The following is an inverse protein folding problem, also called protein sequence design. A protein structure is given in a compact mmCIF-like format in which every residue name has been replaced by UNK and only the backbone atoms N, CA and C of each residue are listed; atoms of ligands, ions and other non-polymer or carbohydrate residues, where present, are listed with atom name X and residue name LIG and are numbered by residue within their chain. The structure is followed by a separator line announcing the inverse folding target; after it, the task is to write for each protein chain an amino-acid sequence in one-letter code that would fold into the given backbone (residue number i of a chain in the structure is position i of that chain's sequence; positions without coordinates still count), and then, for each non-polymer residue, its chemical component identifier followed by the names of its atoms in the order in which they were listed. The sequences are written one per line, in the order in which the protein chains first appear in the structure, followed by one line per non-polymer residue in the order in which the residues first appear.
data_IF_253697467251
#
_entry.id   IF_253697467251
#
_cell.length_a   1.000
_cell.length_b   1.000
_cell.length_c   1.000
_cell.angle_alpha   90.00
_cell.angle_beta   90.00
_cell.angle_gamma   90.00
#
_symmetry.space_group_name_H-M   'P 1'
#
loop_
_entity.id
_entity.type
_entity.pdbx_description
1 polymer ?
#
# COMPACT_ATOMS: atom_id res chain seq x y z
N UNK A 1 8.30 -2.07 -16.73
CA UNK A 1 9.66 -1.88 -17.45
C UNK A 1 10.41 -0.13 -16.77
N UNK A 2 11.46 -0.62 -15.66
CA UNK A 2 11.96 0.78 -15.29
C UNK A 2 13.68 0.67 -15.43
N UNK A 3 14.17 1.41 -15.83
CA UNK A 3 16.09 1.35 -16.14
C UNK A 3 16.34 2.57 -14.93
N UNK A 4 17.16 1.76 -14.29
CA UNK A 4 17.67 2.46 -12.49
C UNK A 4 19.29 2.85 -13.33
N UNK A 5 19.70 3.99 -12.62
CA UNK A 5 21.12 4.27 -13.01
C UNK A 5 21.53 5.02 -11.25
N UNK A 6 22.24 4.88 -11.03
CA UNK A 6 23.07 5.23 -9.69
C UNK A 6 24.64 5.42 -9.94
N UNK A 7 25.35 6.45 -9.62
CA UNK A 7 26.07 7.29 -9.49
C UNK A 7 26.23 7.71 -8.01
N UNK A 8 27.69 7.01 -7.50
CA UNK A 8 28.05 7.74 -5.85
C UNK A 8 28.63 8.88 -6.36
N UNK A 9 28.87 9.71 -5.71
CA UNK A 9 29.66 10.87 -5.52
C UNK A 9 31.02 11.41 -5.70
N UNK A 10 31.64 10.05 -5.75
CA UNK A 10 33.54 9.79 -5.09
C UNK A 10 33.54 8.79 -6.38
N UNK A 11 32.30 7.87 -7.05
CA UNK A 11 32.86 7.03 -7.99
C UNK A 11 32.50 7.35 -9.83
N UNK A 12 33.81 7.26 -10.50
CA UNK A 12 33.32 7.86 -11.56
C UNK A 12 32.31 6.80 -12.82
N UNK A 13 32.27 5.48 -12.10
CA UNK A 13 31.37 4.70 -13.04
C UNK A 13 29.65 4.93 -12.27
N UNK A 14 28.94 5.42 -13.51
CA UNK A 14 27.51 5.42 -13.32
C UNK A 14 27.31 3.46 -13.50
N UNK A 15 26.73 2.54 -12.24
CA UNK A 15 26.17 1.67 -12.23
C UNK A 15 24.19 1.51 -12.70
N UNK A 16 24.14 0.91 -13.75
CA UNK A 16 23.08 0.49 -14.43
C UNK A 16 22.28 -0.86 -14.06
N UNK A 17 21.29 -0.64 -13.71
CA UNK A 17 20.77 -2.12 -13.56
C UNK A 17 18.96 -1.80 -14.48
N UNK A 18 18.09 -2.74 -14.71
CA UNK A 18 16.72 -2.81 -15.81
C UNK A 18 15.89 -3.79 -14.53
N UNK A 19 14.95 -3.51 -14.12
CA UNK A 19 13.94 -4.41 -13.53
C UNK A 19 12.70 -4.24 -14.88
N UNK A 20 12.40 -5.22 -14.11
CA UNK A 20 10.22 -5.59 -14.48
C UNK A 20 9.18 -5.78 -14.04
N UNK A 21 8.31 -4.34 -13.99
CA UNK A 21 7.10 -4.92 -13.26
C UNK A 21 5.94 -5.43 -14.15
N UNK A 22 5.28 -6.58 -13.42
CA UNK A 22 3.95 -7.09 -14.06
C UNK A 22 3.11 -7.02 -12.85
N UNK A 23 1.99 -6.96 -13.43
CA UNK A 23 0.67 -7.03 -12.56
C UNK A 23 -0.89 -7.14 -12.72
N UNK A 24 -1.49 -7.82 -12.72
CA UNK A 24 -3.04 -8.06 -13.32
C UNK A 24 -3.79 -7.37 -11.94
N UNK A 25 -5.25 -7.05 -12.44
CA UNK A 25 -6.14 -7.53 -11.47
C UNK A 25 -7.48 -7.21 -11.91
N UNK A 26 -8.18 -8.30 -11.57
CA UNK A 26 -9.36 -8.70 -11.69
C UNK A 26 -10.13 -7.60 -10.89
N UNK A 27 -11.53 -7.55 -11.32
CA UNK A 27 -12.88 -6.76 -10.71
C UNK A 27 -14.26 -7.08 -11.47
N UNK A 28 -14.90 -7.40 -10.16
CA UNK A 28 -15.84 -7.34 -10.43
C UNK A 28 -17.39 -6.80 -9.44
N UNK A 29 -18.06 -6.25 -10.50
CA UNK A 29 -19.43 -5.59 -9.71
C UNK A 29 -20.42 -6.83 -9.34
N UNK A 30 -20.83 -6.53 -8.31
CA UNK A 30 -22.10 -7.47 -8.13
C UNK A 30 -23.50 -6.56 -7.32
N UNK A 31 -24.63 -6.75 -7.59
CA UNK A 31 -25.83 -6.23 -6.85
C UNK A 31 -25.85 -6.55 -5.49
N UNK A 32 -26.12 -5.98 -4.18
CA UNK A 32 -26.02 -6.42 -2.44
C UNK A 32 -26.66 -5.21 -2.27
N UNK A 33 -28.07 -5.54 -1.48
CA UNK A 33 -28.77 -4.58 -0.70
C UNK A 33 -29.14 -3.40 -1.81
N UNK A 34 -29.83 -3.57 -3.25
CA UNK A 34 -30.14 -3.01 -3.86
C UNK A 34 -29.18 -1.47 -4.61
N UNK A 35 -27.60 -2.14 -3.76
CA UNK A 35 -26.83 -1.20 -4.52
C UNK A 35 -25.62 -2.15 -5.21
N UNK A 36 -24.70 -1.25 -5.68
CA UNK A 36 -23.43 -1.71 -6.26
C UNK A 36 -22.42 -1.83 -5.65
N UNK A 37 -22.43 -3.37 -5.13
CA UNK A 37 -20.97 -3.82 -4.48
C UNK A 37 -19.90 -3.96 -5.70
N UNK A 38 -18.73 -4.07 -5.13
CA UNK A 38 -17.82 -4.15 -5.66
C UNK A 38 -16.87 -5.33 -5.15
N UNK A 39 -15.78 -6.49 -5.57
CA UNK A 39 -14.59 -6.59 -5.48
C UNK A 39 -13.57 -6.87 -6.47
N UNK A 40 -12.73 -7.18 -6.06
CA UNK A 40 -11.07 -7.55 -6.84
C UNK A 40 -10.18 -8.37 -6.48
N UNK A 41 -9.33 -8.82 -6.85
CA UNK A 41 -8.51 -9.77 -6.79
C UNK A 41 -7.40 -9.40 -8.11
N UNK A 42 -5.97 -9.13 -7.35
CA UNK A 42 -4.97 -8.69 -7.99
C UNK A 42 -3.59 -8.93 -7.79
N UNK A 43 -3.03 -9.73 -8.60
CA UNK A 43 -1.79 -10.40 -8.53
C UNK A 43 -0.29 -9.29 -9.03
N UNK A 44 0.71 -8.81 -8.57
CA UNK A 44 1.87 -8.42 -8.29
C UNK A 44 2.94 -9.02 -8.79
N UNK A 45 4.01 -9.08 -9.75
CA UNK A 45 5.51 -8.98 -9.57
C UNK A 45 6.50 -8.18 -10.27
N UNK A 46 7.17 -7.52 -8.80
CA UNK A 46 7.62 -6.22 -9.34
C UNK A 46 9.06 -6.24 -8.83
N UNK A 47 9.94 -5.38 -9.44
CA UNK A 47 11.47 -4.82 -9.36
C UNK A 47 12.01 -6.35 -9.57
N UNK A 48 11.71 -6.89 -10.38
CA UNK A 48 12.77 -8.40 -11.19
C UNK A 48 13.34 -7.56 -12.12
N UNK A 49 14.74 -7.96 -11.51
CA UNK A 49 15.67 -7.42 -12.65
C UNK A 49 17.39 -7.96 -12.21
N UNK A 50 18.17 -7.44 -12.95
CA UNK A 50 19.71 -7.38 -12.54
C UNK A 50 19.92 -6.81 -11.00
N UNK A 51 20.97 -7.44 -10.77
CA UNK A 51 21.79 -6.37 -9.23
C UNK A 51 22.00 -5.02 -9.90
N UNK A 52 21.88 -3.79 -8.75
CA UNK A 52 22.38 -2.95 -9.16
C UNK A 52 23.87 -2.88 -7.94
N UNK A 53 24.76 -2.59 -8.27
CA UNK A 53 25.67 -2.29 -7.61
C UNK A 53 26.22 -3.76 -6.91
N UNK A 54 25.94 -4.94 -7.41
CA UNK A 54 26.57 -6.54 -6.77
C UNK A 54 25.01 -6.46 -5.63
N UNK A 55 24.18 -5.62 -5.02
CA UNK A 55 23.43 -5.86 -4.41
C UNK A 55 22.09 -6.22 -5.47
N UNK A 56 21.30 -7.18 -4.71
CA UNK A 56 19.76 -7.29 -5.32
C UNK A 56 18.88 -6.19 -5.17
N UNK A 57 17.88 -6.49 -6.27
CA UNK A 57 16.76 -4.95 -5.25
C UNK A 57 15.62 -5.86 -5.12
N UNK A 58 14.94 -5.31 -4.18
CA UNK A 58 13.82 -6.02 -3.76
C UNK A 58 12.85 -5.99 -4.34
N UNK A 59 13.39 -7.55 -5.36
CA UNK A 59 11.89 -8.16 -5.72
C UNK A 59 10.99 -8.85 -5.02
N UNK A 60 9.30 -8.76 -5.39
CA UNK A 60 8.36 -8.83 -4.32
C UNK A 60 7.23 -9.90 -5.37
N UNK A 61 6.87 -10.78 -4.65
CA UNK A 61 5.45 -11.18 -5.18
C UNK A 61 4.34 -11.20 -4.81
N UNK A 62 3.21 -10.17 -4.97
CA UNK A 62 1.98 -9.72 -4.52
C UNK A 62 0.65 -10.07 -4.76
N UNK A 63 -0.08 -10.24 -3.98
CA UNK A 63 -1.60 -11.03 -4.46
C UNK A 63 -2.35 -9.86 -3.17
N UNK A 64 -2.84 -9.60 -3.51
CA UNK A 64 -4.53 -8.71 -3.06
C UNK A 64 -5.78 -8.46 -3.31
N UNK A 65 -6.37 -8.23 -2.73
CA UNK A 65 -8.00 -8.24 -2.91
C UNK A 65 -9.04 -6.76 -2.72
N UNK A 66 -9.18 -6.49 -2.74
CA UNK A 66 -10.73 -5.35 -2.05
C UNK A 66 -12.49 -5.81 -2.04
N UNK A 67 -12.56 -5.55 -1.09
CA UNK A 67 -14.43 -5.60 -1.64
C UNK A 67 -14.57 -4.73 -1.09
N UNK A 68 -15.83 -3.73 -2.03
CA UNK A 68 -16.31 -2.37 -1.34
C UNK A 68 -17.79 -2.61 -1.26
N UNK A 69 -18.01 -2.60 -0.15
CA UNK A 69 -20.30 -2.75 0.20
C UNK A 69 -20.46 -1.57 0.53
N UNK A 70 -21.44 -0.79 -0.37
CA UNK A 70 -22.31 0.47 -0.12
C UNK A 70 -24.00 -0.29 0.58
N UNK A 71 -23.75 0.67 2.00
CA UNK A 71 -24.90 0.12 2.62
C UNK A 71 -25.99 1.61 2.55
N UNK A 72 -25.52 2.85 1.71
CA UNK A 72 -26.50 3.40 1.13
C UNK A 72 -25.46 4.25 0.41
N UNK A 73 -26.25 5.31 -0.90
CA UNK A 73 -25.75 6.19 -1.59
C UNK A 73 -24.85 7.36 -0.83
N UNK A 74 -24.38 7.34 0.79
CA UNK A 74 -23.93 8.45 1.48
C UNK A 74 -22.84 7.39 2.54
N UNK A 75 -23.05 6.35 2.55
CA UNK A 75 -22.14 5.19 3.46
C UNK A 75 -21.82 3.77 2.59
N UNK A 76 -20.42 4.16 2.86
CA UNK A 76 -19.80 2.76 2.18
C UNK A 76 -18.32 2.20 2.90
N UNK A 77 -18.55 1.01 2.71
CA UNK A 77 -17.24 0.07 3.67
C UNK A 77 -16.49 -0.49 2.69
N UNK A 78 -15.52 -0.28 2.33
CA UNK A 78 -14.02 -0.85 1.97
C UNK A 78 -13.25 -1.66 2.55
N UNK A 79 -12.92 -2.86 2.56
CA UNK A 79 -12.36 -3.48 3.24
C UNK A 79 -11.11 -4.26 2.41
N UNK A 80 -9.79 -4.22 2.51
CA UNK A 80 -8.54 -4.57 1.98
C UNK A 80 -7.54 -5.27 2.54
N UNK A 81 -7.18 -6.61 1.69
CA UNK A 81 -6.22 -7.24 2.29
C UNK A 81 -4.83 -7.73 1.39
N UNK A 82 -3.76 -7.66 1.71
CA UNK A 82 -2.48 -7.86 0.83
C UNK A 82 -1.43 -8.78 1.32
N UNK A 83 -1.03 -9.92 0.74
CA UNK A 83 0.09 -10.40 0.96
C UNK A 83 1.34 -10.23 0.19
N UNK A 84 2.73 -10.04 0.53
CA UNK A 84 3.75 -9.69 -0.09
C UNK A 84 5.00 -10.33 0.13
N UNK A 85 5.18 -11.87 -0.79
CA UNK A 85 6.58 -11.95 -0.38
C UNK A 85 7.78 -11.46 -1.34
N UNK A 86 8.65 -11.06 -0.45
CA UNK A 86 10.19 -10.39 -0.55
C UNK A 86 10.94 -11.62 -0.76
N UNK A 87 11.59 -11.76 -2.42
CA UNK A 87 12.83 -12.69 -2.63
C UNK A 87 14.08 -12.68 -2.55
N UNK A 88 14.74 -11.47 -2.03
CA UNK A 88 16.08 -11.54 -1.87
C UNK A 88 15.95 -12.09 -0.77
N UNK A 89 17.21 -13.03 -0.72
CA UNK A 89 17.60 -14.16 0.79
C UNK A 89 18.12 -12.94 1.64
N UNK A 90 18.37 -11.89 2.04
CA UNK A 90 18.74 -10.81 2.86
C UNK A 90 17.37 -10.67 3.66
N UNK A 91 16.28 -10.31 2.92
CA UNK A 91 15.07 -9.75 3.21
C UNK A 91 13.79 -10.49 2.90
N UNK A 92 14.42 -11.95 3.08
CA UNK A 92 12.85 -13.21 2.58
C UNK A 92 12.16 -12.64 3.35
N UNK A 93 10.43 -12.66 3.68
CA UNK A 93 10.06 -12.60 4.49
C UNK A 93 8.43 -12.44 3.99
N UNK A 94 7.55 -13.03 3.94
CA UNK A 94 5.55 -12.38 4.17
C UNK A 94 5.64 -11.70 4.51
N UNK A 95 5.14 -10.53 4.25
CA UNK A 95 4.35 -9.46 4.73
C UNK A 95 2.69 -9.47 4.55
N UNK A 96 2.15 -9.29 5.16
CA UNK A 96 0.21 -9.53 4.96
C UNK A 96 -0.05 -7.63 5.61
N UNK A 97 -1.02 -7.59 4.99
CA UNK A 97 -2.00 -6.14 5.47
C UNK A 97 -3.62 -6.29 5.53
N UNK A 98 -4.01 -6.26 6.26
CA UNK A 98 -5.47 -5.68 5.97
C UNK A 98 -6.43 -4.55 6.76
N UNK A 99 -7.16 -3.87 5.89
CA UNK A 99 -6.85 -2.67 6.11
C UNK A 99 -8.55 -2.32 5.78
N UNK A 100 -9.24 -1.55 6.58
CA UNK A 100 -10.90 -1.06 6.24
C UNK A 100 -11.13 0.61 6.18
N UNK A 101 -11.69 0.84 5.34
CA UNK A 101 -12.05 2.54 5.25
C UNK A 101 -13.92 2.23 4.90
N UNK A 102 -14.43 3.17 5.86
CA UNK A 102 -15.82 3.66 6.10
C UNK A 102 -15.73 5.31 5.58
N UNK A 103 -16.82 5.25 4.27
CA UNK A 103 -16.56 6.63 3.79
C UNK A 103 -18.56 6.98 4.97
N UNK A 104 -18.55 8.29 5.26
CA UNK A 104 -20.41 8.50 5.87
C UNK A 104 -20.31 9.85 5.22
N UNK A 105 -21.81 9.81 4.94
CA UNK A 105 -22.13 11.29 5.00
C UNK A 105 -21.49 12.06 3.25
N UNK A 106 -20.66 11.47 2.24
CA UNK A 106 -20.11 11.89 1.24
C UNK A 106 -18.65 12.52 1.69
N UNK A 107 -18.53 13.11 2.87
CA UNK A 107 -17.64 14.25 3.40
C UNK A 107 -16.71 13.83 4.34
N UNK A 108 -17.01 12.66 5.57
CA UNK A 108 -16.22 11.91 6.31
C UNK A 108 -15.92 10.64 5.64
N UNK A 109 -14.38 10.09 5.99
CA UNK A 109 -14.21 8.96 5.71
C UNK A 109 -13.27 8.92 7.21
N UNK A 110 -13.00 7.56 8.19
CA UNK A 110 -12.01 6.88 9.03
C UNK A 110 -11.47 5.87 8.08
N UNK A 111 -10.40 5.37 8.79
CA UNK A 111 -9.43 4.52 8.48
C UNK A 111 -9.02 3.65 9.26
N UNK A 112 -8.63 2.37 9.45
CA UNK A 112 -7.90 1.57 10.58
C UNK A 112 -7.49 0.47 9.17
N UNK A 113 -5.76 0.25 9.91
CA UNK A 113 -5.15 -0.74 9.51
C UNK A 113 -4.31 -1.81 10.06
N UNK A 114 -3.75 -3.04 9.79
CA UNK A 114 -2.65 -3.35 10.23
C UNK A 114 -1.89 -3.83 9.94
N UNK A 115 -0.92 -3.79 9.52
CA UNK A 115 0.81 -4.31 8.63
C UNK A 115 1.22 -5.31 9.70
N UNK A 116 1.30 -7.18 8.84
CA UNK A 116 1.96 -7.75 9.93
C UNK A 116 3.64 -8.18 9.15
N UNK A 117 4.61 -7.38 9.65
CA UNK A 117 5.68 -7.92 9.05
C UNK A 117 7.09 -8.65 10.21
N UNK A 118 7.99 -8.50 9.70
CA UNK A 118 9.35 -8.65 10.28
C UNK A 118 10.10 -8.18 10.90
N UNK A 119 10.35 -6.96 11.98
CA UNK A 119 10.89 -6.63 12.59
C UNK A 119 12.84 -6.73 12.15
N UNK A 120 12.96 -8.18 12.23
CA UNK A 120 14.21 -8.44 12.24
C UNK A 120 14.77 -8.67 10.13
N UNK A 121 14.12 -8.48 9.85
CA UNK A 121 13.73 -8.37 8.05
C UNK A 121 13.75 -6.94 7.73
N UNK A 122 13.04 -6.13 8.03
CA UNK A 122 12.41 -4.55 7.62
C UNK A 122 11.41 -4.00 8.35
N UNK A 123 10.19 -3.80 7.92
CA UNK A 123 9.56 -3.14 8.78
C UNK A 123 8.67 -4.59 9.84
N UNK A 124 8.59 -4.11 10.98
CA UNK A 124 7.63 -5.16 11.88
C UNK A 124 6.35 -4.35 11.86
N UNK A 125 5.56 -5.18 12.91
CA UNK A 125 3.98 -5.13 13.08
C UNK A 125 3.62 -3.68 13.23
N UNK A 126 2.57 -2.89 12.95
CA UNK A 126 2.45 -2.06 13.22
C UNK A 126 0.75 -2.01 13.00
N UNK A 127 0.05 -1.20 13.10
CA UNK A 127 -1.59 -0.35 13.11
C UNK A 127 -1.59 1.14 12.60
N UNK A 128 -2.47 1.08 11.96
CA UNK A 128 -2.63 2.54 11.30
C UNK A 128 -4.39 3.01 11.39
N UNK A 129 -4.10 4.11 12.06
CA UNK A 129 -5.87 5.22 12.29
C UNK A 129 -5.85 6.05 11.47
N UNK A 130 -6.85 6.17 10.53
CA UNK A 130 -6.57 7.98 10.06
C UNK A 130 -8.19 8.20 9.98
N UNK A 131 -8.55 9.26 9.28
CA UNK A 131 -9.44 10.32 9.34
C UNK A 131 -8.99 10.93 8.10
N UNK A 132 -10.19 11.43 7.88
CA UNK A 132 -10.20 12.35 6.46
C UNK A 132 -11.50 13.03 6.47
N UNK A 133 -11.71 14.71 5.58
CA UNK A 133 -12.63 15.35 5.32
C UNK A 133 -12.73 15.34 3.54
N UNK A 134 -13.79 15.71 2.90
CA UNK A 134 -13.76 15.22 1.69
C UNK A 134 -15.15 16.71 1.53
N UNK A 135 -14.85 18.30 1.48
CA UNK A 135 -16.07 19.30 1.42
C UNK A 135 -15.12 19.91 0.07
N UNK A 136 -15.48 18.96 -1.37
CA UNK A 136 -15.34 20.04 -2.77
C UNK A 136 -15.34 21.68 -2.00
N UNK A 137 -14.12 22.39 -2.55
CA UNK A 137 -13.21 21.51 -3.49
C UNK A 137 -12.11 21.11 -2.42
N UNK A 138 -11.86 21.25 -1.63
CA UNK A 138 -11.00 20.66 -0.34
C UNK A 138 -11.16 19.54 -0.21
N UNK A 139 -10.16 18.33 -0.05
CA UNK A 139 -10.31 17.42 0.82
C UNK A 139 -8.72 17.32 1.80
N UNK A 140 -8.69 16.79 3.06
CA UNK A 140 -7.89 16.93 3.88
C UNK A 140 -8.07 15.33 4.64
N UNK A 141 -6.73 14.84 5.17
CA UNK A 141 -6.80 13.52 5.23
C UNK A 141 -5.43 13.58 6.41
N UNK A 142 -5.51 12.74 7.29
CA UNK A 142 -4.55 12.82 8.73
C UNK A 142 -4.66 11.10 9.26
N UNK A 143 -3.25 10.79 9.22
CA UNK A 143 -2.95 9.26 9.71
C UNK A 143 -2.01 9.54 10.37
N UNK A 144 -1.98 8.40 11.40
CA UNK A 144 -0.74 7.87 12.88
C UNK A 144 -0.49 6.68 12.36
N UNK A 145 0.58 5.93 12.97
CA UNK A 145 0.80 5.03 13.03
C UNK A 145 0.95 4.38 14.36
N UNK A 146 0.33 3.14 15.12
CA UNK A 146 0.78 2.76 16.13
C UNK A 146 1.25 1.21 15.94
N UNK A 147 2.83 1.97 16.39
CA UNK A 147 3.99 0.80 16.41
C UNK A 147 4.30 0.65 17.83
N UNK A 148 5.26 -0.16 18.29
CA UNK A 148 6.37 -0.08 19.00
C UNK A 148 7.56 0.51 18.75
N UNK A 149 7.85 0.43 20.16
CA UNK A 149 9.34 2.03 20.01
C UNK A 149 10.50 1.73 19.16
N UNK A 150 10.04 -0.10 19.22
CA UNK A 150 11.84 -0.38 18.02
C UNK A 150 11.27 -0.54 16.70
N UNK A 151 9.98 -0.18 16.22
CA UNK A 151 9.62 0.08 15.38
C UNK A 151 9.61 1.15 14.49
N UNK A 152 10.45 1.59 12.92
CA UNK A 152 10.70 2.64 12.48
C UNK A 152 9.41 3.29 12.12
N UNK A 153 7.69 2.52 11.98
CA UNK A 153 6.89 3.59 12.16
C UNK A 153 6.50 4.19 13.48
N UNK A 154 7.38 3.85 14.69
CA UNK A 154 6.83 4.49 16.17
C UNK A 154 6.81 6.16 15.70
N UNK A 155 5.12 6.81 16.11
CA UNK A 155 5.10 8.05 16.06
C UNK A 155 5.01 8.98 14.83
N UNK A 156 4.85 8.01 13.78
CA UNK A 156 5.10 8.69 12.54
C UNK A 156 3.35 9.32 12.13
N UNK A 157 3.66 10.15 11.99
CA UNK A 157 2.32 10.92 11.19
C UNK A 157 2.20 11.53 10.15
N UNK A 158 1.15 11.77 8.93
CA UNK A 158 0.86 12.05 7.98
C UNK A 158 0.08 13.03 8.16
N UNK A 159 -0.02 14.32 7.38
CA UNK A 159 -1.23 15.12 6.89
C UNK A 159 -1.31 15.56 5.64
N UNK A 160 -2.08 15.54 4.83
CA UNK A 160 -2.10 15.42 3.30
C UNK A 160 -3.07 16.33 3.06
N UNK A 161 -3.23 17.67 2.49
CA UNK A 161 -4.03 18.51 1.93
C UNK A 161 -4.26 18.49 0.66
N UNK A 162 -5.28 17.98 -0.31
CA UNK A 162 -5.93 18.43 -1.68
C UNK A 162 -6.71 19.27 -2.08
N UNK A 163 -6.70 19.83 -3.60
CA UNK A 163 -7.48 20.89 -4.05
C UNK A 163 -8.11 19.58 -5.23
N UNK A 164 -9.63 19.50 -5.15
CA UNK A 164 -10.33 18.69 -6.05
C UNK A 164 -11.31 19.73 -7.40
N UNK A 165 -10.93 20.14 -8.38
CA UNK A 165 -11.04 20.57 -9.15
C UNK A 165 -12.17 20.04 -10.71
#
# INVERSE_FOLDING_TARGET
FRYLQAKAAESADSKNSVCLDFGATYYRNMALLDEMASWSIGFQAANIGKKLDGQKLPARLGLGGTIDLPFSIENRLQVALDFNYLLPSEIRHLQAGIGAEYNFLKYGVVRAGYHFGDKDKGVGNYGTLGCGINFWPIRADFSYALADKDCFMHRTWQLGIGIVF
#
